data_IF_644161529264
#
_entry.id   IF_644161529264
#
_cell.length_a   1.000
_cell.length_b   1.000
_cell.length_c   1.000
_cell.angle_alpha   90.00
_cell.angle_beta   90.00
_cell.angle_gamma   90.00
#
_symmetry.space_group_name_H-M   'P 1'
#
loop_
_entity.id
_entity.type
_entity.pdbx_description
1 polymer ?
#
# COMPACT_ATOMS: atom_id res chain seq x y z
N UNK A 1 -19.61 14.20 -30.46
CA UNK A 1 -19.68 15.09 -29.79
C UNK A 1 -19.88 14.16 -28.32
N UNK A 2 -18.68 13.85 -28.00
CA UNK A 2 -18.35 14.67 -26.65
C UNK A 2 -18.66 13.78 -25.15
N UNK A 3 -17.99 13.05 -24.37
CA UNK A 3 -18.03 12.64 -23.02
C UNK A 3 -16.76 12.07 -22.69
N UNK A 4 -15.78 12.38 -21.87
CA UNK A 4 -14.88 12.07 -21.95
C UNK A 4 -14.38 11.93 -20.01
N UNK A 5 -14.00 10.87 -19.48
CA UNK A 5 -12.60 10.78 -18.15
C UNK A 5 -13.01 10.94 -16.82
N UNK A 6 -12.44 10.47 -16.57
CA UNK A 6 -11.76 10.16 -14.62
C UNK A 6 -12.15 10.91 -13.71
N UNK A 7 -12.66 9.81 -12.50
CA UNK A 7 -13.16 10.43 -11.10
C UNK A 7 -12.21 12.06 -10.64
N UNK A 8 -12.64 12.86 -10.52
CA UNK A 8 -12.07 13.46 -9.66
C UNK A 8 -10.93 13.68 -8.70
N UNK A 9 -11.28 13.17 -8.29
CA UNK A 9 -10.30 12.66 -6.51
C UNK A 9 -9.60 11.13 -7.30
N UNK A 10 -9.80 10.54 -8.27
CA UNK A 10 -9.08 9.42 -8.40
C UNK A 10 -8.06 10.13 -9.19
N UNK A 11 -8.51 11.01 -10.08
CA UNK A 11 -7.43 11.62 -10.95
C UNK A 11 -6.62 12.63 -10.25
N UNK A 12 -7.14 13.28 -9.22
CA UNK A 12 -6.67 14.34 -8.02
C UNK A 12 -5.64 13.59 -7.64
N UNK A 13 -5.70 12.31 -6.75
CA UNK A 13 -4.88 11.38 -6.01
C UNK A 13 -3.45 10.89 -7.70
N UNK A 14 -3.93 10.23 -8.52
CA UNK A 14 -3.39 10.21 -9.88
C UNK A 14 -2.23 10.96 -10.13
N UNK A 15 -2.62 12.31 -9.61
CA UNK A 15 -2.11 13.35 -10.04
C UNK A 15 -0.90 13.84 -9.07
N UNK A 16 -1.52 13.21 -7.64
CA UNK A 16 -0.95 13.78 -6.68
C UNK A 16 0.52 12.81 -6.46
N UNK A 17 -0.21 11.53 -6.70
CA UNK A 17 1.19 10.24 -7.16
C UNK A 17 2.04 10.80 -7.75
N UNK A 18 1.86 10.90 -9.52
CA UNK A 18 2.42 11.56 -10.33
C UNK A 18 3.03 12.63 -10.10
N UNK A 19 2.57 13.71 -9.61
CA UNK A 19 3.79 14.66 -9.30
C UNK A 19 4.68 14.38 -8.24
N UNK A 20 4.03 13.59 -6.73
CA UNK A 20 4.99 13.10 -5.96
C UNK A 20 6.30 12.18 -6.56
N UNK A 21 5.77 11.65 -8.09
CA UNK A 21 6.65 10.56 -8.80
C UNK A 21 7.29 11.19 -9.85
N UNK A 22 7.20 12.13 -10.45
CA UNK A 22 7.72 13.22 -11.73
C UNK A 22 9.08 13.50 -11.01
N UNK A 23 9.43 13.73 -9.77
CA UNK A 23 11.34 13.47 -9.57
C UNK A 23 11.52 12.69 -10.19
N UNK A 24 12.29 12.20 -10.99
CA UNK A 24 12.28 11.51 -12.38
C UNK A 24 13.89 10.72 -11.44
N UNK A 25 13.43 9.86 -10.69
CA UNK A 25 14.48 8.91 -10.01
C UNK A 25 13.77 7.59 -9.63
N UNK A 26 12.59 7.50 -9.43
CA UNK A 26 11.88 6.44 -9.18
C UNK A 26 10.76 5.97 -10.34
N UNK A 27 10.89 4.90 -11.10
CA UNK A 27 9.51 4.22 -11.33
C UNK A 27 8.80 3.55 -10.43
N UNK A 28 8.48 4.01 -9.40
CA UNK A 28 6.88 3.13 -9.37
C UNK A 28 6.20 3.65 -10.44
N UNK A 29 5.84 2.84 -11.26
CA UNK A 29 4.00 2.65 -11.72
C UNK A 29 3.82 2.71 -10.40
N UNK A 30 2.76 2.99 -9.84
CA UNK A 30 1.81 2.39 -8.93
C UNK A 30 1.08 1.36 -9.50
N UNK A 31 1.25 0.48 -8.70
CA UNK A 31 0.22 -0.61 -9.14
C UNK A 31 -1.02 -0.38 -9.88
N UNK A 32 -1.73 0.82 -9.84
CA UNK A 32 -2.40 1.44 -10.66
C UNK A 32 -1.40 1.93 -12.23
N UNK A 33 -2.06 1.17 -12.94
CA UNK A 33 -1.71 1.52 -14.47
C UNK A 33 -2.38 2.92 -14.93
N UNK A 34 -1.56 3.40 -14.95
CA UNK A 34 -2.14 4.88 -14.75
C UNK A 34 -2.80 5.07 -16.56
N UNK A 35 -3.15 3.98 -17.74
CA UNK A 35 -3.34 4.34 -18.77
C UNK A 35 -5.05 4.41 -19.09
N UNK A 36 -5.71 4.38 -17.85
CA UNK A 36 -7.21 4.53 -18.15
C UNK A 36 -7.67 4.85 -17.18
N UNK A 37 -8.10 6.42 -16.58
CA UNK A 37 -8.32 6.98 -15.02
C UNK A 37 -10.13 7.01 -15.57
N UNK A 38 -10.63 5.88 -13.93
CA UNK A 38 -12.37 5.31 -14.42
C UNK A 38 -12.97 6.64 -14.86
N UNK A 39 -14.33 7.25 -15.55
CA UNK A 39 -15.04 8.89 -15.33
C UNK A 39 -15.45 9.20 -14.47
N UNK A 40 -15.57 10.38 -14.18
CA UNK A 40 -16.06 11.07 -12.85
C UNK A 40 -17.60 11.21 -12.62
N UNK A 41 -18.20 10.78 -13.88
CA UNK A 41 -19.61 11.60 -13.78
C UNK A 41 -20.51 10.41 -14.14
N UNK A 42 -19.98 9.37 -13.17
CA UNK A 42 -21.17 8.32 -12.89
C UNK A 42 -20.06 7.34 -11.48
N UNK A 43 -19.68 7.96 -10.62
CA UNK A 43 -19.80 7.42 -9.12
C UNK A 43 -21.06 6.23 -9.07
N UNK A 44 -21.23 4.83 -9.41
CA UNK A 44 -21.99 4.69 -9.25
C UNK A 44 -22.98 4.30 -7.63
N UNK A 45 -23.94 4.17 -7.53
CA UNK A 45 -24.30 4.19 -6.49
C UNK A 45 -24.23 2.70 -5.85
N UNK A 46 -23.35 1.91 -6.07
CA UNK A 46 -22.55 0.82 -5.85
C UNK A 46 -21.25 1.08 -5.54
N UNK A 47 -20.33 2.05 -6.06
CA UNK A 47 -19.36 2.72 -5.74
C UNK A 47 -19.81 3.86 -4.38
N UNK A 48 -20.80 4.67 -4.75
CA UNK A 48 -20.66 5.34 -3.01
C UNK A 48 -21.31 4.10 -2.01
N UNK A 49 -21.97 3.05 -2.17
CA UNK A 49 -22.18 2.41 -0.97
C UNK A 49 -20.69 1.60 -0.61
N UNK A 50 -19.92 1.49 -1.73
CA UNK A 50 -18.68 0.77 -1.29
C UNK A 50 -17.84 1.87 -0.84
N UNK A 51 -17.92 2.89 -1.06
CA UNK A 51 -17.29 4.07 0.02
C UNK A 51 -17.76 4.39 1.04
N UNK A 52 -18.55 4.25 1.64
CA UNK A 52 -19.39 4.64 2.98
C UNK A 52 -18.97 3.40 3.68
N UNK A 53 -18.83 2.17 3.05
CA UNK A 53 -18.66 0.62 4.28
C UNK A 53 -17.21 1.22 4.36
N UNK A 54 -16.43 1.43 3.50
CA UNK A 54 -15.07 1.17 3.67
C UNK A 54 -14.67 2.27 4.74
N UNK A 55 -15.03 3.37 4.26
CA UNK A 55 -15.23 4.90 5.53
C UNK A 55 -15.56 3.94 6.65
N UNK A 56 -16.31 3.38 7.62
CA UNK A 56 -17.18 3.11 8.21
C UNK A 56 -16.42 1.48 8.87
N UNK A 57 -15.78 0.84 7.72
CA UNK A 57 -14.66 -0.21 8.72
C UNK A 57 -13.37 0.30 8.86
N UNK A 58 -12.91 1.28 8.27
CA UNK A 58 -11.46 1.96 8.47
C UNK A 58 -11.83 2.60 9.67
N UNK A 59 -12.75 3.44 9.90
CA UNK A 59 -12.42 4.21 11.39
C UNK A 59 -12.95 3.15 12.58
N UNK A 60 -13.67 2.06 12.22
CA UNK A 60 -13.33 1.33 13.62
C UNK A 60 -12.14 0.02 13.11
N UNK A 61 -11.64 -0.05 12.19
CA UNK A 61 -10.10 -0.98 12.52
C UNK A 61 -9.20 -0.17 13.06
N UNK A 62 -9.67 1.62 12.91
CA UNK A 62 -8.20 2.41 13.63
C UNK A 62 -9.33 2.72 14.97
N UNK A 63 -10.15 1.96 15.65
CA UNK A 63 -10.22 2.18 17.15
C UNK A 63 -10.09 0.87 17.66
N UNK A 64 -10.41 -0.63 16.82
CA UNK A 64 -10.54 -2.28 17.27
C UNK A 64 -9.74 -2.63 16.69
N UNK A 65 -8.81 -2.89 16.14
CA UNK A 65 -7.80 -3.79 15.28
C UNK A 65 -6.75 -3.25 15.76
N UNK A 66 -6.09 -4.33 16.54
CA UNK A 66 -4.81 -4.49 17.14
C UNK A 66 -3.28 -3.77 16.33
N UNK A 67 -3.55 -4.47 15.06
CA UNK A 67 -2.76 -4.47 14.04
C UNK A 67 -2.96 -3.40 13.37
N UNK A 68 -3.53 -2.54 12.99
CA UNK A 68 -3.71 -0.97 12.21
C UNK A 68 -3.26 0.15 13.96
N UNK A 69 -3.83 0.14 14.96
CA UNK A 69 -3.68 0.83 15.98
C UNK A 69 -2.08 0.85 15.89
N UNK A 70 -1.37 -0.19 16.43
CA UNK A 70 -0.36 -0.32 16.12
C UNK A 70 0.91 -0.17 15.53
N UNK A 71 0.59 0.17 14.15
CA UNK A 71 0.75 0.38 12.60
C UNK A 71 0.89 2.31 12.64
N UNK A 72 -0.22 2.47 13.12
CA UNK A 72 -0.66 3.93 13.66
C UNK A 72 0.27 4.72 14.52
N UNK A 73 0.41 4.04 15.92
CA UNK A 73 1.27 4.03 16.58
C UNK A 73 2.85 4.56 16.03
N UNK A 74 3.21 3.51 15.79
CA UNK A 74 4.91 3.23 15.44
C UNK A 74 5.46 3.81 14.19
N UNK A 75 4.53 4.29 12.95
CA UNK A 75 4.53 5.21 12.30
C UNK A 75 4.04 7.08 12.92
N UNK A 76 3.49 7.22 13.91
CA UNK A 76 3.41 8.32 14.39
C UNK A 76 5.03 8.87 15.53
N UNK A 77 5.71 7.30 15.77
CA UNK A 77 6.74 7.34 16.82
C UNK A 77 8.00 7.98 15.66
N UNK A 78 7.94 7.70 14.70
CA UNK A 78 8.90 7.89 13.49
C UNK A 78 8.62 9.20 12.92
N UNK A 79 7.49 9.66 13.36
CA UNK A 79 7.20 11.26 12.31
C UNK A 79 6.28 10.97 11.02
N UNK A 80 6.02 9.86 10.90
CA UNK A 80 4.91 9.42 10.06
C UNK A 80 3.87 9.34 9.92
N UNK A 81 2.71 10.16 10.95
CA UNK A 81 1.82 10.15 11.31
C UNK A 81 0.57 9.76 10.32
N UNK A 82 0.29 8.73 10.05
CA UNK A 82 -1.08 8.91 8.85
C UNK A 82 -1.99 9.71 8.75
N UNK A 83 -2.57 10.15 10.05
CA UNK A 83 -3.82 10.63 10.64
C UNK A 83 -3.53 11.97 10.75
N UNK A 84 -2.43 12.47 10.31
CA UNK A 84 -2.09 13.73 10.40
C UNK A 84 -2.66 14.46 9.09
N UNK A 85 -3.03 15.97 9.68
CA UNK A 85 -3.10 16.43 8.22
C UNK A 85 -2.04 16.83 7.49
N UNK A 86 -1.84 16.70 6.22
CA UNK A 86 -0.88 17.23 5.02
C UNK A 86 -0.33 18.40 5.17
N UNK A 87 0.75 18.81 5.52
CA UNK A 87 1.08 20.46 5.72
C UNK A 87 0.13 21.30 4.59
N UNK A 88 0.77 21.00 3.33
CA UNK A 88 -0.21 21.80 2.15
C UNK A 88 -2.26 21.70 2.14
N UNK A 89 -2.53 21.35 3.43
CA UNK A 89 -3.73 20.92 3.39
C UNK A 89 -4.79 22.47 3.48
N UNK A 90 -3.78 23.86 3.66
CA UNK A 90 -4.53 25.06 3.46
C UNK A 90 -5.08 24.99 1.85
N UNK A 91 -4.48 24.35 0.98
CA UNK A 91 -4.96 24.56 -0.38
C UNK A 91 -5.97 23.53 -0.35
N UNK A 92 -7.24 24.44 -1.00
CA UNK A 92 -8.63 23.33 -0.79
C UNK A 92 -8.32 22.67 -1.85
N UNK A 93 -7.83 21.19 -2.03
CA UNK A 93 -7.74 20.05 -2.94
C UNK A 93 -7.05 18.89 -2.55
N UNK A 94 -6.30 19.10 -1.70
CA UNK A 94 -5.20 18.43 -1.13
C UNK A 94 -6.17 16.97 -0.60
N UNK A 95 -5.82 15.64 -1.25
CA UNK A 95 -6.41 14.64 -0.71
C UNK A 95 -5.79 14.19 1.11
N UNK A 96 -6.50 13.70 1.71
CA UNK A 96 -5.82 13.14 3.15
C UNK A 96 -5.24 12.27 2.79
N UNK A 97 -4.12 11.64 3.75
CA UNK A 97 -3.16 10.60 3.70
C UNK A 97 -3.26 9.62 3.71
N UNK A 98 -4.59 8.85 4.09
CA UNK A 98 -5.49 7.95 3.67
C UNK A 98 -6.78 7.86 2.76
N UNK A 99 -6.46 7.98 1.76
CA UNK A 99 -7.66 8.12 0.82
C UNK A 99 -8.27 6.73 0.27
N UNK A 100 -10.02 7.30 0.55
CA UNK A 100 -10.68 6.07 -0.64
C UNK A 100 -11.22 6.50 -1.24
N UNK A 101 -11.38 5.72 -2.17
CA UNK A 101 -11.58 6.02 -3.83
C UNK A 101 -11.96 4.39 -4.51
N UNK A 102 -13.05 4.68 -6.02
CA UNK A 102 -13.20 3.87 -6.27
C UNK A 102 -12.17 3.52 -7.56
N UNK A 103 -12.02 1.99 -7.76
CA UNK A 103 -10.85 1.86 -8.56
C UNK A 103 -10.52 0.91 -9.91
N UNK A 104 -10.15 1.42 -10.53
CA UNK A 104 -10.03 0.06 -11.88
C UNK A 104 -10.10 -1.39 -11.43
N UNK A 105 -10.27 -2.06 -11.75
CA UNK A 105 -9.94 -3.65 -11.49
C UNK A 105 -8.55 -3.83 -10.76
N UNK A 106 -8.11 -4.81 -10.85
CA UNK A 106 -6.74 -5.56 -10.02
C UNK A 106 -6.10 -4.77 -9.05
N UNK A 107 -6.64 -3.74 -8.28
CA UNK A 107 -6.21 -3.14 -7.15
C UNK A 107 -7.24 -3.30 -6.01
N UNK A 108 -6.18 -3.38 -4.51
CA UNK A 108 -6.64 -3.12 -3.67
C UNK A 108 -6.71 -2.09 -2.72
N UNK A 109 -5.71 -1.62 -2.90
CA UNK A 109 -4.73 -0.54 -2.55
C UNK A 109 -3.98 -0.03 -3.26
N UNK A 110 -3.15 0.95 -2.38
CA UNK A 110 -1.50 1.25 -2.81
C UNK A 110 -1.17 2.34 -2.09
N UNK A 111 0.23 2.02 -1.56
CA UNK A 111 1.57 3.09 -1.23
C UNK A 111 1.56 4.11 -2.29
N UNK A 112 1.49 5.34 -1.95
CA UNK A 112 2.31 6.72 -2.63
C UNK A 112 3.09 6.85 -1.55
N UNK A 113 4.50 6.88 -2.19
CA UNK A 113 5.84 7.44 -1.24
C UNK A 113 5.55 8.84 -1.81
N UNK A 114 6.22 9.68 -0.82
CA UNK A 114 6.56 11.03 -0.92
C UNK A 114 7.74 11.09 -1.93
N UNK A 115 7.77 12.43 -2.84
CA UNK A 115 8.77 12.61 -3.64
C UNK A 115 10.27 13.19 -2.95
N UNK A 116 11.20 12.51 -3.02
CA UNK A 116 12.97 12.65 -2.12
C UNK A 116 13.12 14.20 -1.94
N UNK A 117 12.21 15.40 -2.51
CA UNK A 117 12.33 16.36 -2.23
C UNK A 117 11.49 16.87 -0.49
N UNK A 118 10.09 15.31 -0.54
CA UNK A 118 9.86 16.09 0.08
C UNK A 118 9.60 15.12 1.63
N UNK A 119 9.36 15.90 2.72
CA UNK A 119 9.47 14.68 3.96
C UNK A 119 8.66 13.31 3.68
N UNK A 120 9.10 12.32 3.83
CA UNK A 120 8.28 11.24 4.12
C UNK A 120 7.01 10.42 4.66
N UNK A 121 7.10 11.78 5.99
CA UNK A 121 5.81 11.76 6.19
C UNK A 121 4.73 12.27 5.26
N UNK A 122 4.67 12.84 4.38
CA UNK A 122 3.45 13.56 3.01
C UNK A 122 3.55 11.86 2.16
N UNK A 123 4.21 11.03 2.66
CA UNK A 123 3.54 9.98 1.72
C UNK A 123 1.65 9.63 2.40
N UNK A 124 1.19 8.59 1.30
CA UNK A 124 -0.11 8.30 1.23
C UNK A 124 -0.21 7.32 1.09
N UNK A 125 -2.01 6.77 1.06
CA UNK A 125 -2.22 5.09 0.94
C UNK A 125 -3.53 5.57 0.48
N UNK A 126 -3.66 5.37 -0.38
CA UNK A 126 -5.31 4.51 -1.53
C UNK A 126 -5.77 2.98 -0.90
N UNK A 127 -7.23 3.29 -0.85
CA UNK A 127 -7.80 2.54 -0.77
C UNK A 127 -8.88 2.07 -1.74
N UNK A 128 -9.07 1.09 -2.12
CA UNK A 128 -10.07 0.86 -3.42
C UNK A 128 -11.48 0.60 -3.12
N UNK A 129 -12.21 0.87 -2.20
CA UNK A 129 -13.42 0.66 -1.53
C UNK A 129 -14.58 -0.36 -2.18
N UNK A 130 -14.46 0.00 -3.83
CA UNK A 130 -15.16 -1.01 -5.03
C UNK A 130 -14.45 -2.28 -5.23
N UNK A 131 -12.94 -2.64 -4.53
CA UNK A 131 -12.12 -3.76 -4.31
C UNK A 131 -12.04 -4.51 -3.06
N UNK A 132 -12.57 -3.73 -2.11
CA UNK A 132 -13.05 -3.72 -0.34
C UNK A 132 -14.08 -5.01 -0.61
N UNK A 133 -13.97 -6.28 -0.21
CA UNK A 133 -14.73 -7.34 0.17
C UNK A 133 -15.14 -7.74 1.16
N UNK A 134 -14.30 -7.70 2.09
CA UNK A 134 -14.76 -7.52 4.14
C UNK A 134 -14.01 -6.63 4.47
N UNK A 135 -14.37 -6.37 6.07
CA UNK A 135 -13.51 -5.77 6.90
C UNK A 135 -12.34 -6.48 7.72
N UNK A 136 -12.02 -7.78 6.97
CA UNK A 136 -11.10 -8.56 7.11
C UNK A 136 -10.00 -8.26 6.08
N UNK A 137 -10.85 -8.21 4.87
CA UNK A 137 -10.19 -7.72 4.00
C UNK A 137 -9.42 -6.43 3.66
N UNK A 138 -9.85 -5.19 4.55
CA UNK A 138 -9.04 -4.19 4.64
C UNK A 138 -8.46 -3.92 5.49
N UNK A 139 -8.66 -4.36 6.54
CA UNK A 139 -7.00 -4.74 7.76
C UNK A 139 -5.86 -5.15 6.82
N UNK A 140 -6.09 -6.32 6.51
CA UNK A 140 -4.71 -6.99 5.95
C UNK A 140 -4.22 -5.60 4.61
N UNK A 141 -5.21 -5.23 3.58
CA UNK A 141 -5.03 -4.37 2.98
C UNK A 141 -4.06 -3.03 3.63
N UNK A 142 -4.87 -2.20 4.65
CA UNK A 142 -4.40 -1.24 5.22
C UNK A 142 -3.02 -1.60 5.69
N UNK A 143 -3.28 -2.64 6.96
CA UNK A 143 -1.91 -2.85 7.16
C UNK A 143 -0.64 -3.10 6.38
N UNK A 144 -0.96 -3.54 5.32
CA UNK A 144 -0.12 -3.63 3.81
C UNK A 144 0.90 -2.66 3.64
N UNK A 145 0.03 -1.43 4.02
CA UNK A 145 0.26 0.13 2.97
C UNK A 145 0.80 0.80 4.07
N UNK A 146 0.67 0.62 5.25
CA UNK A 146 1.25 0.92 6.20
C UNK A 146 2.51 0.25 6.83
N UNK A 147 2.89 -0.97 6.28
CA UNK A 147 4.22 -1.61 6.35
C UNK A 147 4.87 -0.85 5.34
N UNK A 148 4.22 -0.65 4.19
CA UNK A 148 5.33 0.25 3.01
C UNK A 148 5.44 1.50 3.42
N UNK A 149 4.54 2.47 4.43
CA UNK A 149 4.88 3.01 4.48
C UNK A 149 6.04 3.58 6.01
N UNK A 150 5.64 2.65 6.63
CA UNK A 150 6.76 2.14 7.98
C UNK A 150 8.25 2.42 7.23
N UNK A 151 8.46 0.80 6.10
CA UNK A 151 9.76 1.31 5.45
C UNK A 151 10.41 2.19 4.49
N UNK A 152 9.24 3.14 3.98
CA UNK A 152 9.59 4.52 3.61
C UNK A 152 10.50 5.24 4.24
N UNK A 153 9.65 5.55 5.86
CA UNK A 153 10.17 6.64 6.32
C UNK A 153 11.44 6.09 7.30
N UNK A 154 11.24 4.46 7.85
CA UNK A 154 12.64 4.46 8.30
C UNK A 154 13.41 3.83 7.62
N UNK A 155 13.32 3.14 6.24
CA UNK A 155 14.55 2.74 6.13
C UNK A 155 15.36 4.00 4.71
N UNK A 156 14.19 4.89 4.20
CA UNK A 156 14.55 5.35 3.49
C UNK A 156 13.99 4.98 1.70
N UNK A 157 13.53 3.70 1.68
CA UNK A 157 13.08 2.65 0.56
C UNK A 157 13.30 3.81 -0.78
N UNK A 158 14.68 3.35 -1.47
CA UNK A 158 15.21 3.69 -2.67
C UNK A 158 14.22 2.87 -3.90
N UNK A 159 12.36 3.14 -3.84
CA UNK A 159 11.46 2.62 -5.09
C UNK A 159 11.73 2.31 -6.11
N UNK A 160 13.32 2.47 -6.72
CA UNK A 160 13.56 2.84 -8.26
C UNK A 160 14.54 1.18 -8.26
N UNK A 161 15.50 1.11 -6.91
CA UNK A 161 16.18 -0.04 -6.51
C UNK A 161 15.50 -1.40 -6.24
N UNK A 162 15.33 -2.30 -7.12
CA UNK A 162 14.52 -3.44 -7.05
C UNK A 162 14.91 -4.47 -5.64
N UNK A 163 15.94 -4.05 -5.33
CA UNK A 163 16.26 -4.53 -4.02
C UNK A 163 15.23 -4.13 -3.04
N UNK A 164 15.57 -2.98 -2.65
CA UNK A 164 14.98 -2.51 -1.72
C UNK A 164 13.29 -2.58 -1.73
N UNK A 165 12.69 -2.17 -2.71
CA UNK A 165 11.37 -2.57 -3.66
C UNK A 165 11.07 -3.97 -3.03
N UNK A 166 11.75 -5.13 -3.38
CA UNK A 166 11.64 -6.39 -2.86
C UNK A 166 11.58 -6.47 -1.80
N UNK A 167 12.15 -5.88 -0.97
CA UNK A 167 12.19 -6.24 0.87
C UNK A 167 11.21 -5.56 1.23
N UNK A 168 10.68 -4.60 0.60
CA UNK A 168 9.55 -3.75 1.82
C UNK A 168 8.20 -4.67 1.56
N UNK A 169 8.41 -5.33 -0.06
CA UNK A 169 7.03 -6.38 -0.71
C UNK A 169 7.13 -7.99 0.20
N UNK A 170 7.96 -8.28 0.58
CA UNK A 170 8.59 -9.29 1.20
C UNK A 170 7.75 -8.85 2.51
N UNK A 171 8.21 -8.10 3.76
CA UNK A 171 7.94 -7.54 5.16
C UNK A 171 6.38 -7.35 4.91
N UNK A 172 5.63 -6.27 3.97
CA UNK A 172 4.35 -5.95 3.80
C UNK A 172 3.34 -7.68 3.79
N UNK A 173 3.97 -8.37 2.57
CA UNK A 173 3.11 -9.41 2.52
C UNK A 173 3.21 -10.56 3.82
N UNK A 174 4.75 -10.33 4.34
CA UNK A 174 4.51 -11.49 5.77
C UNK A 174 3.56 -11.06 7.01
N UNK A 175 3.81 -9.66 7.02
CA UNK A 175 3.78 -9.10 8.23
C UNK A 175 2.12 -8.70 8.49
N UNK A 176 1.65 -8.23 7.31
CA UNK A 176 0.33 -7.66 7.21
C UNK A 176 -0.83 -8.50 7.39
N UNK A 177 -0.41 -9.78 7.12
CA UNK A 177 -1.97 -11.21 7.23
C UNK A 177 -2.31 -11.17 6.07
N UNK A 178 -1.90 -10.67 4.80
CA UNK A 178 -1.99 -11.39 3.35
C UNK A 178 -1.79 -12.33 3.01
N UNK A 179 -0.84 -12.92 3.66
CA UNK A 179 -0.70 -14.45 3.31
C UNK A 179 -0.59 -15.33 4.99
N UNK A 180 -1.77 -14.90 5.38
CA UNK A 180 -2.69 -15.57 6.38
C UNK A 180 -2.52 -17.07 5.64
N UNK A 181 -3.05 -18.17 6.61
CA UNK A 181 -3.30 -19.21 5.79
C UNK A 181 -4.91 -19.52 5.61
N UNK A 182 -5.42 -18.58 6.52
CA UNK A 182 -7.05 -19.10 5.91
C UNK A 182 -7.52 -18.37 4.44
N UNK A 183 -6.60 -17.35 4.30
CA UNK A 183 -6.72 -16.81 2.88
C UNK A 183 -5.83 -17.87 1.62
N UNK A 184 -5.06 -18.15 2.04
CA UNK A 184 -4.59 -19.05 1.02
C UNK A 184 -5.49 -20.81 0.63
N UNK A 185 -6.27 -21.43 1.73
CA UNK A 185 -7.39 -22.33 1.77
C UNK A 185 -8.14 -21.50 0.58
N UNK A 186 -8.86 -20.16 0.48
CA UNK A 186 -9.61 -19.26 -0.20
C UNK A 186 -8.80 -19.57 -1.87
N UNK A 187 -7.30 -19.23 -2.01
CA UNK A 187 -6.78 -19.26 -3.15
C UNK A 187 -6.40 -20.91 -3.38
N UNK A 188 -7.03 -21.80 -2.77
CA UNK A 188 -6.60 -23.25 -3.44
C UNK A 188 -5.46 -24.06 -3.14
N UNK A 189 -4.42 -23.33 -2.40
CA UNK A 189 -3.39 -24.02 -1.86
C UNK A 189 -3.21 -24.76 -0.74
N UNK A 190 -3.22 -25.61 -0.80
CA UNK A 190 -3.45 -27.10 0.24
C UNK A 190 -2.22 -27.89 0.89
N UNK A 191 -1.06 -26.81 0.63
CA UNK A 191 0.15 -28.36 1.40
C UNK A 191 0.23 -27.27 2.61
N UNK A 192 0.53 -28.23 3.67
CA UNK A 192 0.74 -27.64 4.89
C UNK A 192 2.12 -27.20 5.70
N UNK A 193 3.23 -27.40 4.70
CA UNK A 193 4.59 -26.88 5.15
C UNK A 193 4.51 -25.88 3.76
N UNK A 194 5.35 -24.66 4.66
CA UNK A 194 5.98 -23.64 3.37
C UNK A 194 4.87 -22.41 2.95
N UNK A 195 3.50 -22.61 2.85
CA UNK A 195 2.60 -21.87 2.12
C UNK A 195 2.67 -20.48 2.53
N UNK A 196 2.94 -19.90 3.94
CA UNK A 196 3.35 -18.92 3.97
C UNK A 196 4.75 -18.10 3.26
N UNK A 197 5.72 -18.88 3.43
CA UNK A 197 6.73 -18.31 2.45
C UNK A 197 6.70 -18.03 0.79
N UNK A 198 5.93 -19.62 0.45
CA UNK A 198 5.37 -19.21 -0.98
C UNK A 198 4.29 -18.35 -1.49
N UNK A 199 3.76 -17.90 -0.40
CA UNK A 199 3.00 -16.73 -0.43
C UNK A 199 3.56 -15.27 -0.54
N UNK A 200 4.37 -15.37 -0.30
CA UNK A 200 5.41 -14.25 0.62
C UNK A 200 5.96 -14.35 -0.85
N UNK A 201 7.05 -14.92 -1.37
CA UNK A 201 7.64 -15.12 -2.48
C UNK A 201 6.78 -14.72 -3.69
N UNK A 202 5.71 -15.22 -3.76
CA UNK A 202 5.20 -14.71 -5.02
C UNK A 202 4.54 -13.12 -5.21
N UNK A 203 4.33 -12.64 -4.11
CA UNK A 203 4.03 -11.13 -3.81
C UNK A 203 5.03 -10.97 -3.89
N UNK A 204 5.80 -11.17 -3.01
CA UNK A 204 7.30 -9.83 -4.05
C UNK A 204 8.06 -9.89 -5.66
N UNK A 205 7.42 -11.29 -6.11
CA UNK A 205 8.17 -11.81 -7.42
C UNK A 205 6.81 -10.92 -8.42
N UNK A 206 5.39 -10.81 -7.92
CA UNK A 206 4.78 -10.01 -9.01
C UNK A 206 4.60 -8.65 -8.76
N UNK A 207 5.00 -8.50 -7.37
CA UNK A 207 4.94 -6.92 -7.19
C UNK A 207 6.99 -5.90 -7.93
N UNK A 208 7.29 -6.47 -7.70
CA UNK A 208 8.76 -6.37 -8.38
C UNK A 208 8.68 -6.46 -10.04
N UNK A 209 7.75 -7.54 -10.30
CA UNK A 209 7.39 -7.19 -11.87
C UNK A 209 6.78 -6.37 -12.47
N UNK A 210 6.64 -5.65 -11.86
CA UNK A 210 5.11 -4.34 -12.24
C UNK A 210 6.48 -2.97 -11.91
N UNK A 211 7.68 -3.26 -11.32
CA UNK A 211 8.51 -2.35 -11.65
C UNK A 211 8.81 -1.96 -12.81
N UNK A 212 9.17 -0.68 -13.63
CA UNK A 212 9.19 -0.22 -14.86
C UNK A 212 11.63 -0.56 -14.68
N UNK A 213 11.98 -0.95 -13.75
CA UNK A 213 13.67 -1.28 -13.53
C UNK A 213 13.88 -2.69 -13.55
N UNK A 214 12.32 -3.80 -13.83
CA UNK A 214 12.40 -4.83 -14.02
C UNK A 214 12.05 -5.84 -15.13
N UNK A 215 13.56 -5.90 -15.73
CA UNK A 215 13.28 -6.06 -17.07
C UNK A 215 12.56 -7.40 -17.39
N UNK A 216 12.63 -8.93 -16.80
CA UNK A 216 11.92 -10.03 -17.10
C UNK A 216 11.78 -10.82 -15.66
N UNK A 217 10.78 -11.83 -15.64
CA UNK A 217 10.43 -12.64 -14.96
C UNK A 217 11.54 -13.00 -13.92
N UNK A 218 12.65 -13.47 -14.55
CA UNK A 218 13.50 -14.29 -14.11
C UNK A 218 14.69 -13.39 -13.28
N UNK A 219 14.60 -11.95 -13.25
CA UNK A 219 14.91 -10.58 -12.74
C UNK A 219 14.63 -10.61 -11.44
N UNK A 220 12.81 -10.63 -11.13
CA UNK A 220 11.90 -10.57 -10.08
C UNK A 220 12.24 -11.97 -9.59
N UNK A 221 12.36 -12.76 -9.87
CA UNK A 221 12.34 -13.80 -8.99
C UNK A 221 14.15 -14.21 -8.73
N UNK A 222 14.93 -13.67 -8.94
CA UNK A 222 16.68 -13.57 -8.27
C UNK A 222 16.87 -12.51 -7.44
N UNK A 223 15.76 -11.32 -7.55
CA UNK A 223 16.26 -10.13 -7.13
C UNK A 223 15.29 -10.28 -5.67
N UNK A 224 14.35 -11.28 -5.66
CA UNK A 224 13.05 -11.64 -4.09
C UNK A 224 14.30 -12.40 -3.87
N UNK A 225 15.17 -13.39 -4.58
CA UNK A 225 15.88 -14.66 -3.45
C UNK A 225 17.18 -13.65 -2.92
N UNK A 226 17.61 -12.73 -4.07
CA UNK A 226 18.82 -12.43 -3.10
C UNK A 226 18.41 -11.44 -1.69
N UNK A 227 17.38 -11.10 -1.73
CA UNK A 227 17.09 -10.11 -0.53
C UNK A 227 16.08 -10.95 0.69
N UNK A 228 15.81 -12.20 0.59
CA UNK A 228 15.16 -13.20 1.13
C UNK A 228 15.14 -13.32 2.52
N UNK A 229 16.62 -13.55 2.52
CA UNK A 229 16.79 -13.76 3.74
C UNK A 229 16.94 -13.00 5.18
N UNK A 230 17.06 -12.05 4.66
CA UNK A 230 17.76 -10.51 5.22
C UNK A 230 16.20 -9.69 5.53
N UNK A 231 15.28 -10.09 4.69
CA UNK A 231 13.86 -8.94 4.60
C UNK A 231 12.59 -9.94 5.12
N UNK A 232 12.46 -11.40 5.00
CA UNK A 232 11.50 -12.29 5.55
C UNK A 232 11.83 -12.48 7.26
N UNK A 233 12.69 -12.08 7.67
CA UNK A 233 13.05 -12.12 8.88
C UNK A 233 12.98 -10.98 9.58
N UNK A 234 13.17 -9.63 8.78
CA UNK A 234 13.07 -8.51 9.80
C UNK A 234 10.91 -8.59 9.61
N UNK A 235 11.48 -8.28 11.06
CA UNK A 235 10.02 -8.23 11.46
C UNK A 235 9.79 -6.86 12.87
N UNK A 236 10.89 -5.89 11.93
CA UNK A 236 10.48 -4.39 12.76
C UNK A 236 9.36 -4.40 12.52
N UNK A 237 8.28 -3.00 12.79
CA UNK A 237 8.46 -2.88 14.57
C UNK A 237 7.83 -3.64 15.41
N UNK A 238 7.36 -4.77 15.05
CA UNK A 238 7.00 -5.93 15.52
C UNK A 238 8.02 -7.07 16.90
N UNK A 239 9.48 -6.85 16.32
CA UNK A 239 10.00 -7.66 17.57
C UNK A 239 10.78 -6.44 18.73
N UNK A 240 10.24 -4.96 18.41
CA UNK A 240 11.17 -4.02 19.24
C UNK A 240 10.12 -4.43 20.72
N UNK A 241 10.35 -4.95 22.02
CA UNK A 241 10.18 -5.09 22.89
C UNK A 241 9.94 -3.39 23.37
N UNK A 242 8.96 -2.98 23.67
CA UNK A 242 8.52 -1.78 24.22
C UNK A 242 8.57 -1.60 26.02
N UNK A 243 9.92 -1.81 26.11
CA UNK A 243 10.31 -0.70 27.39
C UNK A 243 10.56 0.43 26.84
N UNK A 244 9.43 1.39 27.21
CA UNK A 244 8.67 2.58 28.06
C UNK A 244 7.93 2.14 28.45
N UNK A 245 8.20 2.54 29.93
CA UNK A 245 6.92 2.75 31.10
C UNK A 245 6.23 3.73 30.87
N UNK A 246 5.03 3.66 32.04
CA UNK A 246 4.17 4.71 32.33
C UNK A 246 4.54 5.90 32.51
#
# INVERSE_FOLDING_TARGET
MTDDTADPFVVRWLTWCSQALQSHKYPIRSLVDVSSPLSPDTETREDVIARGRCEQWKEDLLRTSPMVRFMVKHLTLIQCNPLSPREDSASQGTPPKLLIASCPPDIAGGFSPSPPERPTAESGILLCANRIFSKAHLEDTISHEMIHWWDHCRFKVDWGNLRHHACSEIRAASLSGDCNWTREINRRHFALSKQHQNCVKRRGILSVRGNPACKSEEMAMKVVEDVWDSCFHDTRPFDEYEFDSI
#
